data_IF_878465628992
#
_entry.id   IF_878465628992
#
_cell.length_a   1.000
_cell.length_b   1.000
_cell.length_c   1.000
_cell.angle_alpha   90.00
_cell.angle_beta   90.00
_cell.angle_gamma   90.00
#
_symmetry.space_group_name_H-M   'P 1'
#
loop_
_entity.id
_entity.type
_entity.pdbx_description
1 polymer ?
#
# COMPACT_ATOMS: atom_id res chain seq x y z
N UNK A 1 1.33 -10.93 10.50
CA UNK A 1 1.45 -11.30 9.48
C UNK A 1 2.74 -9.61 8.64
N UNK A 2 3.12 -10.35 7.71
CA UNK A 2 4.23 -9.46 6.89
C UNK A 2 3.77 -9.27 5.25
N UNK A 3 4.01 -8.42 4.88
CA UNK A 3 3.87 -8.07 3.54
C UNK A 3 5.40 -8.35 2.88
N UNK A 4 5.80 -9.20 2.17
CA UNK A 4 7.22 -8.66 1.79
C UNK A 4 7.24 -7.78 0.70
N UNK A 5 8.71 -7.52 0.32
CA UNK A 5 9.18 -6.32 -0.45
C UNK A 5 8.64 -6.43 -1.70
N UNK A 6 8.57 -5.93 -2.82
CA UNK A 6 8.54 -6.23 -4.12
C UNK A 6 8.61 -5.07 -4.97
N UNK A 7 9.46 -5.49 -6.21
CA UNK A 7 9.42 -4.27 -7.29
C UNK A 7 8.47 -4.26 -8.30
N UNK A 8 8.22 -3.58 -8.74
CA UNK A 8 6.82 -3.42 -9.77
C UNK A 8 7.17 -2.45 -10.78
N UNK A 9 6.56 -2.77 -12.28
CA UNK A 9 6.65 -1.92 -13.20
C UNK A 9 5.05 -1.51 -13.10
N UNK A 10 4.93 -0.49 -13.38
CA UNK A 10 3.42 0.33 -13.98
C UNK A 10 3.06 0.15 -14.90
N UNK A 11 2.13 -1.23 -15.52
CA UNK A 11 1.84 -1.65 -16.61
C UNK A 11 0.55 -0.75 -17.28
N UNK A 12 -0.26 0.04 -16.56
CA UNK A 12 -1.48 0.49 -17.15
C UNK A 12 -1.23 2.08 -16.43
N UNK A 13 -1.93 2.71 -17.27
CA UNK A 13 -2.18 4.32 -17.58
C UNK A 13 -2.58 4.76 -16.29
N UNK A 14 -3.50 3.95 -16.05
CA UNK A 14 -4.47 4.56 -14.94
C UNK A 14 -4.17 4.12 -13.26
N UNK A 15 -3.24 3.51 -13.36
CA UNK A 15 -2.56 3.19 -11.63
C UNK A 15 -2.12 4.05 -10.79
N UNK A 16 -2.82 4.23 -9.70
CA UNK A 16 -1.99 4.89 -8.52
C UNK A 16 -1.41 4.32 -7.42
N UNK A 17 -0.47 4.89 -7.02
CA UNK A 17 0.44 3.86 -6.11
C UNK A 17 -0.44 4.05 -4.74
N UNK A 18 -1.74 3.74 -4.31
CA UNK A 18 -2.62 3.46 -3.42
C UNK A 18 -3.03 1.86 -3.83
N UNK A 19 -3.44 2.24 -5.30
CA UNK A 19 -4.00 1.41 -5.89
C UNK A 19 -2.68 -0.12 -5.90
N UNK A 20 -2.06 0.24 -6.52
CA UNK A 20 -0.27 -0.63 -6.80
C UNK A 20 -0.45 -1.17 -5.39
N UNK A 21 -0.05 -0.40 -4.23
CA UNK A 21 0.27 -0.74 -2.31
C UNK A 21 -1.37 -1.75 -2.13
N UNK A 22 -2.24 -1.42 -2.75
CA UNK A 22 -3.43 -2.48 -2.31
C UNK A 22 -3.69 -3.84 -3.05
N UNK A 23 -3.14 -3.82 -4.60
CA UNK A 23 -3.62 -4.86 -4.82
C UNK A 23 -2.11 -5.71 -4.48
N UNK A 24 -0.79 -5.33 -4.23
CA UNK A 24 0.48 -6.07 -3.73
C UNK A 24 -0.28 -6.68 -1.92
N UNK A 25 -0.99 -6.04 -1.34
CA UNK A 25 -1.44 -6.41 0.07
C UNK A 25 -2.65 -7.19 -0.14
N UNK A 26 -3.73 -7.02 -1.28
CA UNK A 26 -4.48 -8.13 -1.05
C UNK A 26 -3.81 -9.89 -1.73
N UNK A 27 -3.08 -9.57 -2.70
CA UNK A 27 -2.18 -10.80 -3.31
C UNK A 27 -1.31 -11.11 -2.14
N UNK A 28 -1.15 -10.92 -1.37
CA UNK A 28 0.02 -11.50 -0.19
C UNK A 28 -1.10 -11.88 1.12
N UNK A 29 -2.17 -11.38 1.27
CA UNK A 29 -2.60 -11.44 3.01
C UNK A 29 -3.82 -12.11 2.36
N UNK A 30 -4.45 -12.05 1.29
CA UNK A 30 -5.71 -12.62 0.49
C UNK A 30 -7.18 -12.12 1.42
N UNK A 31 -7.28 -11.16 2.09
CA UNK A 31 -8.20 -10.58 3.26
C UNK A 31 -8.03 -9.30 3.13
N UNK A 32 -9.67 -8.95 2.37
CA UNK A 32 -10.20 -7.49 2.15
C UNK A 32 -10.27 -6.65 3.83
N UNK A 33 -10.48 -6.98 4.56
CA UNK A 33 -10.83 -7.03 6.19
C UNK A 33 -9.53 -6.26 6.53
N UNK A 34 -8.49 -7.06 6.21
CA UNK A 34 -7.35 -6.80 6.69
C UNK A 34 -6.61 -6.21 5.68
N UNK A 35 -6.52 -5.85 4.70
CA UNK A 35 -5.71 -4.97 3.55
C UNK A 35 -6.43 -3.58 4.28
N UNK A 36 -7.73 -3.54 4.16
CA UNK A 36 -8.54 -2.04 4.08
C UNK A 36 -8.22 -1.67 5.56
N UNK A 37 -7.51 -2.26 6.83
CA UNK A 37 -7.58 -2.20 7.93
C UNK A 37 -5.93 -1.75 8.41
N UNK A 38 -4.89 -1.85 6.81
CA UNK A 38 -3.57 -1.80 6.88
C UNK A 38 -3.22 0.10 7.30
N UNK A 39 -2.21 0.46 8.26
CA UNK A 39 -2.16 2.04 8.29
C UNK A 39 -0.53 1.98 8.44
N UNK A 40 -0.40 2.73 7.76
CA UNK A 40 1.41 3.54 7.14
C UNK A 40 2.43 2.65 6.16
N UNK A 41 1.42 1.24 5.30
CA UNK A 41 2.00 1.07 4.51
C UNK A 41 2.04 1.66 2.86
N UNK A 42 1.09 2.69 2.77
CA UNK A 42 1.80 3.75 1.27
C UNK A 42 2.47 4.40 2.03
N UNK A 43 2.35 5.14 3.30
CA UNK A 43 3.55 5.85 3.63
C UNK A 43 4.89 5.23 3.87
N UNK A 44 4.97 4.17 4.67
CA UNK A 44 6.44 3.44 3.89
C UNK A 44 6.62 3.43 2.47
N UNK A 45 5.94 3.48 1.38
CA UNK A 45 6.01 3.03 0.17
C UNK A 45 6.33 4.29 -0.21
N UNK A 46 5.83 5.35 0.21
CA UNK A 46 6.08 7.02 -0.42
C UNK A 46 7.41 7.65 0.19
N UNK A 47 8.19 7.24 1.51
CA UNK A 47 9.31 6.46 1.88
C UNK A 47 10.14 6.10 1.34
N UNK A 48 10.25 5.20 0.59
CA UNK A 48 10.58 4.22 -0.39
C UNK A 48 10.99 4.68 -1.93
N UNK A 49 10.57 5.64 -2.30
CA UNK A 49 10.29 6.55 -3.67
C UNK A 49 9.91 7.57 -3.16
N UNK A 50 10.78 8.57 -2.71
CA UNK A 50 11.23 10.07 -2.23
C UNK A 50 10.46 10.69 -3.67
N UNK A 51 11.32 10.13 -4.89
CA UNK A 51 10.47 10.74 -6.34
C UNK A 51 9.42 10.84 -7.06
N UNK A 52 8.66 10.03 -6.21
CA UNK A 52 7.29 9.37 -6.76
C UNK A 52 6.21 10.53 -6.49
N UNK A 53 6.61 11.27 -5.87
CA UNK A 53 5.37 12.47 -5.58
C UNK A 53 5.34 13.51 -6.76
N UNK A 54 6.34 13.87 -7.16
CA UNK A 54 6.47 14.75 -8.49
C UNK A 54 5.74 13.75 -10.10
N UNK A 55 5.09 13.00 -9.86
CA UNK A 55 4.49 12.06 -10.92
C UNK A 55 2.72 12.71 -10.89
N UNK A 56 1.72 12.86 -9.87
CA UNK A 56 1.07 13.37 -9.63
C UNK A 56 -0.06 11.92 -9.23
N UNK A 57 -1.07 12.50 -9.28
CA UNK A 57 -1.84 11.07 -8.89
C UNK A 57 -2.15 9.62 -9.99
N UNK A 58 -1.80 10.20 -11.12
CA UNK A 58 -1.74 8.82 -12.03
C UNK A 58 -0.23 8.67 -12.36
N UNK A 59 0.38 7.07 -11.92
CA UNK A 59 1.63 7.09 -12.07
C UNK A 59 1.94 6.30 -13.42
N UNK A 60 2.98 7.19 -14.58
CA UNK A 60 3.21 6.88 -15.75
C UNK A 60 3.84 5.80 -16.09
N UNK A 61 3.42 4.66 -16.80
CA UNK A 61 3.75 3.70 -17.55
C UNK A 61 5.08 3.44 -17.44
N UNK A 62 5.70 2.20 -17.22
CA UNK A 62 6.92 1.94 -17.03
C UNK A 62 7.61 2.10 -16.07
N UNK A 63 7.21 3.16 -15.08
CA UNK A 63 7.76 3.85 -13.64
C UNK A 63 8.04 2.07 -12.83
N UNK A 64 9.37 2.25 -12.18
CA UNK A 64 9.75 1.29 -11.01
C UNK A 64 8.88 1.97 -10.00
N UNK A 65 8.48 0.89 -9.24
CA UNK A 65 7.65 1.38 -8.04
C UNK A 65 8.27 0.48 -6.76
N UNK A 66 9.30 0.54 -5.49
CA UNK A 66 9.82 -0.08 -4.61
C UNK A 66 8.61 -0.53 -3.70
N UNK A 67 8.16 -1.13 -3.38
CA UNK A 67 7.23 -1.84 -2.60
C UNK A 67 7.78 -2.25 -1.12
N UNK A 68 7.92 -1.64 0.28
CA UNK A 68 8.72 -2.23 1.19
C UNK A 68 7.99 -3.58 1.69
N UNK A 69 9.56 -3.88 2.30
CA UNK A 69 8.50 -5.08 3.31
C UNK A 69 7.60 -4.33 4.08
N UNK A 70 6.82 -4.83 5.07
CA UNK A 70 5.99 -4.06 5.32
C UNK A 70 5.55 -5.31 6.86
N UNK A 71 5.58 -4.85 8.22
CA UNK A 71 4.96 -5.88 9.03
C UNK A 71 3.61 -5.48 9.44
N UNK A 72 2.25 -5.95 9.83
CA UNK A 72 1.30 -5.43 10.29
C UNK A 72 1.61 -5.40 11.70
N UNK A 73 1.42 -4.06 12.08
CA UNK A 73 0.98 -3.63 13.58
C UNK A 73 -0.58 -3.82 13.75
N UNK A 74 -0.76 -4.93 14.39
CA UNK A 74 -2.82 -4.91 14.69
C UNK A 74 -2.59 -4.23 15.92
N UNK A 75 -2.58 -2.69 15.99
CA UNK A 75 -3.20 -2.19 17.29
C UNK A 75 -4.53 -3.22 17.75
N UNK A 76 -4.62 -3.87 18.84
CA UNK A 76 -5.81 -4.00 19.03
C UNK A 76 -7.10 -2.56 19.36
N UNK A 77 -7.47 -2.76 18.40
CA UNK A 77 -8.25 -1.07 18.18
C UNK A 77 -9.42 -1.69 19.32
N UNK A 78 -9.52 -0.93 20.44
CA UNK A 78 -10.44 -0.93 21.25
C UNK A 78 -11.88 -0.48 20.51
N UNK A 79 -12.46 -1.65 19.50
CA UNK A 79 -13.85 -0.50 18.84
C UNK A 79 -14.97 -0.09 19.68
N UNK A 80 -14.50 0.98 19.81
CA UNK A 80 -15.40 2.13 20.05
C UNK A 80 -16.77 1.87 19.30
N UNK A 81 -18.16 2.39 19.58
CA UNK A 81 -19.28 2.32 19.23
C UNK A 81 -19.43 3.84 19.41
N UNK A 82 -19.60 4.94 18.19
CA UNK A 82 -19.97 6.12 18.04
C UNK A 82 -20.81 6.40 18.93
N UNK A 83 -22.08 5.55 19.78
CA UNK A 83 -23.06 6.02 20.39
C UNK A 83 -22.85 5.49 22.09
N UNK A 84 -21.84 4.99 22.16
CA UNK A 84 -21.70 4.40 23.49
C UNK A 84 -20.60 6.55 24.36
#
# INVERSE_FOLDING_TARGET
MKIPEKHVVVELEDMSLDLICFQHAMAVLGDRAQVGALRGYLEATLEANPDIAKYGVLLPRGLKVTLPEFVLSNPQSMVKRLWD
#
